data_IF_213202593955
#
_entry.id   IF_213202593955
#
_cell.length_a   1.000
_cell.length_b   1.000
_cell.length_c   1.000
_cell.angle_alpha   90.00
_cell.angle_beta   90.00
_cell.angle_gamma   90.00
#
_symmetry.space_group_name_H-M   'P 1'
#
loop_
_entity.id
_entity.type
_entity.pdbx_description
1 polymer ?
#
# COMPACT_ATOMS: atom_id res chain seq x y z
N UNK A 1 46.36 -16.24 5.04
CA UNK A 1 45.06 -16.79 5.55
C UNK A 1 44.26 -15.71 6.21
N UNK A 2 44.47 -14.84 7.44
CA UNK A 2 44.49 -14.33 8.60
C UNK A 2 43.62 -12.77 7.64
N UNK A 3 44.31 -12.21 6.57
CA UNK A 3 43.88 -11.20 5.70
C UNK A 3 42.24 -11.09 4.69
N UNK A 4 42.24 -12.71 4.49
CA UNK A 4 41.21 -13.23 4.03
C UNK A 4 40.13 -12.86 4.64
N UNK A 5 39.93 -13.60 5.45
CA UNK A 5 38.78 -13.62 6.53
C UNK A 5 38.30 -12.46 6.82
N UNK A 6 39.39 -11.87 7.17
CA UNK A 6 38.84 -10.27 7.87
C UNK A 6 37.71 -9.53 6.57
N UNK A 7 38.22 -9.44 5.35
CA UNK A 7 37.55 -9.02 3.96
C UNK A 7 36.07 -9.72 4.21
N UNK A 8 35.94 -10.98 3.59
CA UNK A 8 34.80 -11.85 4.10
C UNK A 8 33.84 -11.48 4.85
N UNK A 9 34.15 -11.18 6.01
CA UNK A 9 33.03 -10.55 7.42
C UNK A 9 32.88 -9.30 6.82
N UNK A 10 33.99 -8.31 6.64
CA UNK A 10 33.22 -6.79 6.57
C UNK A 10 32.49 -6.78 5.02
N UNK A 11 32.79 -7.84 4.03
CA UNK A 11 31.32 -8.12 2.95
C UNK A 11 30.44 -8.32 2.85
N UNK A 12 29.92 -9.24 3.86
CA UNK A 12 28.59 -9.71 4.72
C UNK A 12 27.92 -8.56 5.46
N UNK A 13 28.53 -8.03 6.48
CA UNK A 13 28.00 -6.93 7.03
C UNK A 13 27.68 -5.75 6.35
N UNK A 14 28.29 -5.79 5.17
CA UNK A 14 27.40 -4.62 4.47
C UNK A 14 26.24 -4.76 4.05
N UNK A 15 25.74 -6.36 3.74
CA UNK A 15 24.76 -6.18 2.56
C UNK A 15 23.41 -6.92 3.83
N UNK A 16 23.43 -6.40 4.99
CA UNK A 16 22.17 -6.55 5.89
C UNK A 16 21.77 -5.08 6.69
N UNK A 17 22.36 -4.58 5.93
CA UNK A 17 21.80 -2.85 6.89
C UNK A 17 21.35 -2.17 5.75
N UNK A 18 20.82 -2.99 4.19
CA UNK A 18 20.02 -2.07 3.18
C UNK A 18 18.32 -1.96 3.35
N UNK A 19 17.61 -2.90 4.07
CA UNK A 19 16.55 -3.03 4.04
C UNK A 19 15.69 -1.95 4.35
N UNK A 20 15.25 -1.44 5.34
CA UNK A 20 14.47 0.16 5.35
C UNK A 20 14.32 1.13 5.06
N UNK A 21 15.53 1.17 4.38
CA UNK A 21 15.95 2.83 3.90
C UNK A 21 15.22 2.96 2.38
N UNK A 22 15.38 1.44 1.64
CA UNK A 22 14.48 1.43 0.55
C UNK A 22 13.39 1.42 0.04
N UNK A 23 12.67 1.29 1.36
CA UNK A 23 10.87 1.07 0.91
C UNK A 23 10.65 2.67 1.80
N UNK A 24 11.09 3.32 2.74
CA UNK A 24 11.11 4.49 2.71
C UNK A 24 10.91 5.40 1.27
N UNK A 25 12.53 4.99 0.82
CA UNK A 25 12.85 6.27 -0.28
C UNK A 25 11.86 5.63 -1.25
N UNK A 26 11.28 4.64 -1.74
CA UNK A 26 9.97 4.55 -2.56
C UNK A 26 8.79 4.51 -2.96
N UNK A 27 8.08 5.19 -1.09
CA UNK A 27 7.40 5.49 -1.01
C UNK A 27 6.82 6.74 -1.09
N UNK A 28 8.21 7.70 -0.70
CA UNK A 28 8.21 9.34 -0.89
C UNK A 28 8.67 9.44 -2.00
N UNK A 29 9.22 9.09 -3.23
CA UNK A 29 9.23 9.23 -4.87
C UNK A 29 7.79 8.90 -5.33
N UNK A 30 6.93 7.71 -4.89
CA UNK A 30 5.33 8.04 -5.75
C UNK A 30 4.36 8.48 -4.82
N UNK A 31 4.29 8.72 -3.56
CA UNK A 31 3.26 9.31 -2.80
C UNK A 31 4.01 10.14 -2.08
N UNK A 32 2.85 11.04 -1.62
CA UNK A 32 2.58 12.54 -0.73
C UNK A 32 1.81 12.49 0.69
N UNK A 33 2.77 12.45 1.85
CA UNK A 33 1.96 12.03 2.70
C UNK A 33 1.43 12.92 3.67
N UNK A 34 1.61 14.33 3.05
CA UNK A 34 1.30 15.55 2.68
C UNK A 34 -0.59 15.67 2.04
N UNK A 35 -0.59 15.06 1.15
CA UNK A 35 -1.87 14.48 0.37
C UNK A 35 -2.54 13.54 0.82
N UNK A 36 -3.35 13.91 2.08
CA UNK A 36 -4.28 12.22 2.84
C UNK A 36 -5.82 12.76 1.47
N UNK A 37 -5.73 11.86 1.39
CA UNK A 37 -7.09 11.26 0.17
C UNK A 37 -8.28 10.27 1.26
N UNK A 38 -9.16 10.79 1.35
CA UNK A 38 -10.61 9.88 1.27
C UNK A 38 -11.41 9.74 -0.01
N UNK A 39 -12.20 8.42 -0.08
CA UNK A 39 -12.87 8.36 -1.54
C UNK A 39 -13.50 7.10 -0.45
N UNK A 40 -14.76 7.02 -1.47
CA UNK A 40 -15.72 5.96 -1.21
C UNK A 40 -16.10 5.40 -2.72
N UNK A 41 -16.30 4.29 -3.29
CA UNK A 41 -16.22 4.00 -4.26
C UNK A 41 -16.51 2.04 -4.36
N UNK A 42 -16.65 2.03 -5.63
CA UNK A 42 -17.46 0.39 -5.61
C UNK A 42 -16.16 -0.84 -6.06
N UNK A 43 -15.92 -1.12 -5.56
CA UNK A 43 -14.32 -2.11 -6.08
C UNK A 43 -14.79 -2.98 -7.26
N UNK A 44 -13.80 -2.91 -8.41
CA UNK A 44 -13.63 -3.33 -9.85
C UNK A 44 -12.71 -4.53 -9.95
N UNK A 45 -11.93 -4.50 -9.03
CA UNK A 45 -10.83 -5.25 -9.33
C UNK A 45 -9.77 -5.69 -7.43
N UNK A 46 -9.48 -6.63 -7.71
CA UNK A 46 -8.26 -7.16 -6.14
C UNK A 46 -7.52 -7.84 -6.36
N UNK A 47 -6.38 -7.74 -6.39
CA UNK A 47 -4.73 -8.73 -6.67
C UNK A 47 -4.03 -8.70 -5.29
N UNK A 48 -4.26 -10.03 -5.38
CA UNK A 48 -3.51 -10.64 -3.77
C UNK A 48 -1.88 -11.25 -4.15
N UNK A 49 -1.23 -9.81 -4.95
CA UNK A 49 -0.08 -10.54 -5.46
C UNK A 49 1.27 -9.58 -4.37
N UNK A 50 2.36 -10.48 -4.67
CA UNK A 50 3.61 -10.08 -4.78
C UNK A 50 4.16 -8.84 -5.38
N UNK A 51 5.17 -7.77 -5.12
CA UNK A 51 5.30 -7.39 -3.52
C UNK A 51 4.38 -6.77 -3.13
N UNK A 52 3.41 -6.23 -3.64
CA UNK A 52 2.17 -5.40 -2.88
C UNK A 52 0.81 -6.10 -3.30
N UNK A 53 0.31 -5.55 -2.74
CA UNK A 53 -1.38 -6.48 -3.46
C UNK A 53 -2.19 -4.56 -3.44
N UNK A 54 -2.85 -4.84 -4.53
CA UNK A 54 -3.59 -3.72 -5.03
C UNK A 54 -5.21 -4.16 -4.72
N UNK A 55 -5.88 -2.81 -4.83
CA UNK A 55 -7.33 -3.04 -5.09
C UNK A 55 -7.81 -1.68 -6.01
N UNK A 56 -9.04 -2.06 -7.28
CA UNK A 56 -9.48 -0.95 -7.73
C UNK A 56 -10.62 -0.33 -7.31
N UNK A 57 -11.33 1.12 -7.67
CA UNK A 57 -12.66 1.65 -6.99
C UNK A 57 -13.00 2.33 -8.32
N UNK A 58 -14.02 2.21 -8.38
CA UNK A 58 -14.81 3.52 -9.53
C UNK A 58 -15.30 4.35 -8.27
N UNK A 59 -15.12 5.39 -8.35
CA UNK A 59 -15.05 6.43 -7.54
C UNK A 59 -15.72 7.52 -8.62
N UNK A 60 -17.12 7.65 -8.24
CA UNK A 60 -17.91 9.00 -8.79
C UNK A 60 -18.15 10.30 -8.07
N UNK A 61 -17.42 11.57 -8.46
CA UNK A 61 -17.52 12.77 -8.44
C UNK A 61 -19.20 13.48 -8.02
N UNK A 62 -19.09 14.85 -7.49
CA UNK A 62 -20.20 15.12 -7.53
C UNK A 62 -21.24 15.50 -8.70
N UNK A 63 -20.63 15.81 -10.09
CA UNK A 63 -21.17 15.46 -11.33
C UNK A 63 -21.45 14.39 -11.72
N UNK A 64 -21.14 13.75 -11.35
CA UNK A 64 -21.31 11.95 -11.58
C UNK A 64 -20.77 11.42 -12.56
N UNK A 65 -19.49 12.01 -12.42
CA UNK A 65 -18.38 11.08 -13.52
C UNK A 65 -17.60 10.32 -12.67
N UNK A 66 -17.40 9.32 -13.19
CA UNK A 66 -16.61 8.19 -12.73
C UNK A 66 -15.27 7.92 -12.74
N UNK A 67 -14.52 7.56 -12.23
CA UNK A 67 -12.99 7.48 -12.64
C UNK A 67 -12.32 6.31 -11.58
N UNK A 68 -11.80 5.62 -12.56
CA UNK A 68 -11.01 4.34 -11.04
C UNK A 68 -9.65 5.03 -11.28
N UNK A 69 -9.79 4.47 -10.11
CA UNK A 69 -8.96 4.47 -8.69
C UNK A 69 -7.79 3.49 -8.48
N UNK A 70 -6.82 3.17 -8.62
CA UNK A 70 -5.79 2.57 -7.79
C UNK A 70 -5.25 2.83 -6.82
N UNK A 71 -5.02 1.49 -5.71
CA UNK A 71 -4.70 1.89 -4.46
C UNK A 71 -3.75 0.58 -4.00
N UNK A 72 -2.23 1.16 -3.80
CA UNK A 72 -1.74 0.02 -3.15
C UNK A 72 -1.67 -0.25 -1.67
N UNK A 73 -1.24 -1.21 -1.76
CA UNK A 73 -1.51 -1.69 0.09
C UNK A 73 -0.16 -2.74 0.35
N UNK A 74 0.05 -2.93 1.32
CA UNK A 74 1.10 -3.81 1.56
C UNK A 74 1.50 -5.44 1.32
N UNK A 75 2.15 -6.01 1.56
CA UNK A 75 2.58 -6.91 0.66
C UNK A 75 1.54 -8.28 1.37
N UNK A 76 0.68 -9.02 0.93
CA UNK A 76 0.00 -10.32 1.61
C UNK A 76 0.24 -10.34 3.14
N UNK A 77 1.48 -10.92 2.86
CA UNK A 77 1.82 -11.37 4.56
C UNK A 77 1.86 -10.95 5.22
N UNK A 78 1.79 -9.10 5.32
CA UNK A 78 1.72 -8.01 6.04
C UNK A 78 -0.19 -7.78 6.38
N UNK A 79 -0.67 -7.89 4.84
CA UNK A 79 -2.13 -7.92 5.16
C UNK A 79 -2.43 -8.69 6.17
N UNK A 80 -2.85 -10.31 5.66
CA UNK A 80 -3.25 -11.32 6.86
C UNK A 80 -2.35 -11.30 8.09
N UNK A 81 -1.46 -10.03 8.86
CA UNK A 81 -1.48 -10.18 9.78
C UNK A 81 -2.24 -8.99 10.56
N UNK A 82 -2.81 -8.26 9.54
CA UNK A 82 -3.59 -7.25 10.03
C UNK A 82 -5.40 -7.34 9.39
N UNK A 83 -5.64 -8.58 9.60
CA UNK A 83 -6.72 -9.08 9.64
C UNK A 83 -7.37 -9.53 8.41
N UNK A 84 -6.28 -9.48 7.41
CA UNK A 84 -6.93 -9.28 6.11
C UNK A 84 -6.74 -11.10 5.58
N UNK A 85 -8.30 -11.03 3.80
CA UNK A 85 -7.40 -12.21 2.98
C UNK A 85 -7.81 -12.10 1.75
N UNK A 86 -7.21 -12.99 1.22
CA UNK A 86 -7.40 -12.68 -0.49
C UNK A 86 -9.18 -12.53 -0.95
N UNK A 87 -10.02 -13.09 0.21
CA UNK A 87 -11.39 -12.47 -0.14
C UNK A 87 -12.28 -11.62 0.87
N UNK A 88 -11.43 -10.91 1.14
CA UNK A 88 -11.62 -9.49 1.94
C UNK A 88 -12.25 -8.16 1.46
N UNK A 89 -11.82 -8.28 -0.06
CA UNK A 89 -12.82 -7.65 -0.73
C UNK A 89 -13.31 -8.75 -1.80
N UNK A 90 -14.52 -7.96 -2.24
CA UNK A 90 -15.09 -8.86 -3.28
C UNK A 90 -15.44 -7.44 -4.55
N UNK A 91 -15.25 -7.90 -6.13
CA UNK A 91 -15.79 -6.87 -6.80
C UNK A 91 -17.37 -6.76 -6.57
N UNK A 92 -17.59 -5.38 -6.50
CA UNK A 92 -19.32 -5.01 -6.24
C UNK A 92 -19.18 -4.61 -4.99
N UNK A 93 -18.24 -4.59 -3.88
CA UNK A 93 -18.35 -4.22 -2.79
C UNK A 93 -17.84 -2.30 -2.64
N UNK A 94 -19.09 -1.88 -1.94
CA UNK A 94 -18.74 -0.26 -1.53
C UNK A 94 -18.13 -0.19 -0.52
N UNK A 95 -17.01 0.57 -0.46
CA UNK A 95 -15.59 0.67 0.48
C UNK A 95 -15.44 1.76 0.94
N UNK A 96 -15.02 2.13 2.10
CA UNK A 96 -14.15 3.95 1.69
C UNK A 96 -12.84 3.75 2.02
N UNK A 97 -12.25 4.11 1.72
CA UNK A 97 -10.59 4.27 1.86
C UNK A 97 -9.95 5.33 2.57
N UNK A 98 -9.30 5.61 3.05
CA UNK A 98 -7.83 6.83 3.00
C UNK A 98 -6.88 6.55 2.95
N UNK A 99 -5.93 7.44 2.10
CA UNK A 99 -4.97 6.98 1.72
C UNK A 99 -4.26 8.14 1.27
N UNK A 100 -2.79 8.23 0.74
CA UNK A 100 -2.03 9.17 0.30
C UNK A 100 -2.47 9.18 -1.01
N UNK A 101 -2.18 9.92 -1.55
CA UNK A 101 -2.39 10.33 -3.32
C UNK A 101 -0.77 10.19 -3.94
N UNK A 102 -0.48 10.08 -5.24
CA UNK A 102 0.36 10.12 -6.06
C UNK A 102 0.87 11.60 -6.42
N UNK A 103 2.38 11.64 -5.81
CA UNK A 103 2.99 13.32 -6.09
C UNK A 103 2.32 13.59 -7.77
N UNK A 104 2.44 12.79 -8.80
CA UNK A 104 2.18 13.32 -9.99
C UNK A 104 0.97 13.82 -10.69
N UNK A 105 -0.08 13.68 -9.90
CA UNK A 105 -1.56 13.92 -9.50
C UNK A 105 -1.94 12.37 -10.52
N UNK A 106 -1.53 11.22 -10.75
CA UNK A 106 -2.43 10.56 -11.03
C UNK A 106 -3.44 9.54 -10.21
N UNK A 107 -4.31 8.85 -10.78
CA UNK A 107 -5.14 8.38 -9.90
C UNK A 107 -4.88 7.17 -9.25
N UNK A 108 -3.83 7.11 -8.72
CA UNK A 108 -3.35 6.10 -7.50
C UNK A 108 -3.21 6.48 -6.22
N UNK A 109 -3.29 5.94 -5.28
CA UNK A 109 -2.97 6.52 -4.10
C UNK A 109 -2.41 5.35 -3.28
N UNK A 110 -1.46 5.17 -2.00
CA UNK A 110 -0.95 4.44 -1.18
C UNK A 110 -1.84 4.06 0.09
N UNK A 111 -2.84 2.95 0.47
CA UNK A 111 -3.76 2.55 1.13
C UNK A 111 -3.34 2.82 2.45
N UNK A 112 -3.77 3.69 3.35
CA UNK A 112 -3.60 3.39 4.75
C UNK A 112 -4.79 2.34 6.06
N UNK A 113 -5.83 2.69 5.30
CA UNK A 113 -6.99 1.93 5.68
C UNK A 113 -8.39 1.77 5.08
N UNK A 114 -8.94 0.75 4.87
CA UNK A 114 -10.33 0.37 4.03
C UNK A 114 -11.47 0.16 5.28
N UNK A 115 -12.28 0.74 5.02
CA UNK A 115 -13.84 0.88 5.75
C UNK A 115 -14.87 0.23 5.07
N UNK A 116 -15.60 -1.31 5.00
CA UNK A 116 -16.52 -1.61 4.35
C UNK A 116 -17.90 -1.29 4.83
N UNK A 117 -18.84 -1.29 3.70
CA UNK A 117 -19.74 -1.19 4.44
C UNK A 117 -20.71 -1.82 5.52
N UNK A 118 -20.47 -2.40 5.98
CA UNK A 118 -20.62 -2.77 7.49
C UNK A 118 -20.08 -2.35 8.84
N UNK A 119 -19.25 -1.31 8.24
CA UNK A 119 -18.37 -0.49 9.02
C UNK A 119 -17.02 -0.76 9.86
N UNK A 120 -16.67 -2.01 9.59
CA UNK A 120 -15.46 -2.80 9.22
C UNK A 120 -14.12 -1.89 9.04
N UNK A 121 -13.37 -1.65 9.61
CA UNK A 121 -12.23 -1.43 9.24
C UNK A 121 -10.82 -2.02 9.75
N UNK A 122 -10.18 -2.00 8.29
CA UNK A 122 -8.84 -2.91 8.13
C UNK A 122 -7.90 -1.92 7.92
N UNK A 123 -6.37 -2.04 8.71
CA UNK A 123 -5.45 -1.54 8.28
C UNK A 123 -4.34 -2.23 7.02
N UNK A 124 -4.93 -1.00 5.74
CA UNK A 124 -3.76 -1.92 4.26
C UNK A 124 -2.51 -1.11 4.49
N UNK A 125 -1.66 -0.22 5.44
CA UNK A 125 -0.12 -0.25 5.71
C UNK A 125 0.45 -0.20 6.68
N UNK A 126 1.43 -0.33 7.25
CA UNK A 126 1.60 0.37 8.01
C UNK A 126 1.98 1.73 8.59
N UNK A 127 1.83 2.06 9.90
CA UNK A 127 1.67 3.22 10.23
C UNK A 127 3.21 4.13 9.65
N UNK A 128 2.82 4.57 8.14
CA UNK A 128 4.04 5.68 7.43
C UNK A 128 3.70 6.47 8.25
N UNK A 129 4.33 6.66 9.21
CA UNK A 129 4.34 8.50 9.68
C UNK A 129 4.13 8.59 10.95
N UNK A 130 5.19 7.55 12.06
CA UNK A 130 5.69 7.89 13.21
C UNK A 130 7.45 7.77 13.06
#
# INVERSE_FOLDING_TARGET
MRTTLAVCVAAVGMFLSAGPAVAHHAFTAEFDAKKPIKMTGTVTKFEWTNPHAWFYLDVKDDSGTVTNWGFEMNSPNMLLRNGWTRNSLKVGDVITVEAFGARDGSHIGNAKSVTTSTGQQLLAAPNQGQ
#
